data_IF_572039294811
#
_entry.id   IF_572039294811
#
_cell.length_a   1.000
_cell.length_b   1.000
_cell.length_c   1.000
_cell.angle_alpha   90.00
_cell.angle_beta   90.00
_cell.angle_gamma   90.00
#
_symmetry.space_group_name_H-M   'P 1'
#
loop_
_entity.id
_entity.type
_entity.pdbx_description
1 polymer ?
#
# COMPACT_ATOMS: atom_id res chain seq x y z
N UNK A 1 9.69 -45.86 -17.00
CA UNK A 1 9.81 -44.19 -16.68
C UNK A 1 10.86 -44.12 -15.27
N UNK A 2 12.10 -43.12 -15.82
CA UNK A 2 12.87 -42.99 -14.56
C UNK A 2 12.47 -42.50 -13.42
N UNK A 3 12.59 -42.44 -12.01
CA UNK A 3 12.03 -41.58 -10.62
C UNK A 3 12.96 -40.65 -10.75
N UNK A 4 12.10 -39.31 -11.09
CA UNK A 4 12.93 -37.96 -10.69
C UNK A 4 12.89 -37.64 -9.43
N UNK A 5 14.08 -37.25 -8.81
CA UNK A 5 13.65 -36.30 -7.33
C UNK A 5 14.62 -35.41 -7.54
N UNK A 6 13.92 -34.09 -6.45
CA UNK A 6 14.50 -32.99 -6.77
C UNK A 6 14.42 -32.62 -5.39
N UNK A 7 15.52 -32.20 -4.39
CA UNK A 7 15.75 -31.39 -3.30
C UNK A 7 16.30 -30.43 -3.27
N UNK A 8 16.00 -29.23 -2.30
CA UNK A 8 16.55 -27.92 -2.25
C UNK A 8 16.49 -27.20 -0.75
N UNK A 9 17.16 -26.93 0.01
CA UNK A 9 16.47 -26.65 1.07
C UNK A 9 16.67 -24.70 0.99
N UNK A 10 15.53 -23.85 1.32
CA UNK A 10 15.08 -22.54 1.04
C UNK A 10 14.88 -22.16 2.45
N UNK A 11 15.12 -23.06 3.80
CA UNK A 11 15.21 -22.00 4.73
C UNK A 11 16.53 -20.54 5.19
N UNK A 12 15.71 -19.77 5.48
CA UNK A 12 16.43 -18.48 5.55
C UNK A 12 17.56 -18.95 7.12
N UNK A 13 18.81 -18.06 6.80
CA UNK A 13 19.60 -17.92 7.78
C UNK A 13 19.25 -16.99 8.76
N UNK A 14 20.18 -16.15 9.75
CA UNK A 14 20.20 -15.49 10.81
C UNK A 14 19.58 -14.10 10.02
N UNK A 15 18.67 -13.18 10.50
CA UNK A 15 17.93 -12.32 10.01
C UNK A 15 19.25 -11.42 9.81
N UNK A 16 18.75 -10.16 8.40
CA UNK A 16 19.53 -9.46 8.19
C UNK A 16 19.60 -7.91 9.78
N UNK A 17 20.43 -7.40 10.33
CA UNK A 17 19.88 -6.85 11.24
C UNK A 17 19.67 -5.16 11.03
N UNK A 18 19.73 -4.51 9.43
CA UNK A 18 19.18 -3.77 9.32
C UNK A 18 17.70 -3.68 8.93
N UNK A 19 17.09 -5.20 8.26
CA UNK A 19 15.66 -5.20 7.88
C UNK A 19 14.99 -5.77 9.43
N UNK A 20 15.47 -6.14 10.52
CA UNK A 20 14.83 -6.73 11.87
C UNK A 20 14.96 -5.21 12.56
N UNK A 21 15.89 -3.84 12.33
CA UNK A 21 15.54 -2.61 12.99
C UNK A 21 14.70 -2.01 12.22
N UNK A 22 14.33 -1.88 11.01
CA UNK A 22 13.42 -1.06 10.55
C UNK A 22 11.93 -1.74 10.71
N UNK A 23 12.13 -3.28 10.81
CA UNK A 23 10.94 -3.77 10.96
C UNK A 23 10.39 -3.57 12.57
N UNK A 24 11.47 -3.74 13.39
CA UNK A 24 10.95 -3.24 14.79
C UNK A 24 10.95 -1.67 15.13
N UNK A 25 11.20 -1.02 14.37
CA UNK A 25 10.94 0.10 14.45
C UNK A 25 9.16 0.61 13.61
N UNK A 26 8.91 -0.06 12.67
CA UNK A 26 7.77 -0.12 11.85
C UNK A 26 6.85 -0.62 12.64
N UNK A 27 6.80 -1.66 13.74
CA UNK A 27 5.88 -2.02 14.70
C UNK A 27 6.03 -1.43 16.39
N UNK A 28 6.91 -0.45 16.11
CA UNK A 28 6.90 0.23 17.50
C UNK A 28 5.60 1.21 18.07
N UNK A 29 5.08 1.18 19.50
CA UNK A 29 4.36 1.64 19.78
C UNK A 29 4.22 3.28 19.26
N UNK A 30 3.36 3.80 18.53
CA UNK A 30 3.55 5.34 17.96
C UNK A 30 4.03 5.35 16.73
N UNK A 31 4.61 3.73 16.24
CA UNK A 31 5.41 4.03 14.71
C UNK A 31 4.66 3.82 13.59
N UNK A 32 5.29 3.63 12.35
CA UNK A 32 4.52 3.73 11.76
C UNK A 32 3.30 2.88 11.08
N UNK A 33 3.01 1.61 11.42
CA UNK A 33 2.13 1.18 11.74
C UNK A 33 0.24 1.77 12.16
N UNK A 34 0.54 1.76 13.42
CA UNK A 34 0.14 2.49 14.37
C UNK A 34 -0.58 3.74 13.69
N UNK A 35 0.35 5.06 13.31
CA UNK A 35 0.10 5.94 12.93
C UNK A 35 -0.54 6.00 11.73
N UNK A 36 0.02 5.04 10.62
CA UNK A 36 -1.00 4.75 9.09
C UNK A 36 -2.33 4.47 9.17
N UNK A 37 -2.48 3.06 10.01
CA UNK A 37 -3.84 2.81 10.49
C UNK A 37 -4.94 4.10 11.31
N UNK A 38 -3.89 4.47 11.71
CA UNK A 38 -5.17 5.56 12.77
C UNK A 38 -5.73 6.70 11.22
N UNK A 39 -4.35 7.28 10.31
CA UNK A 39 -4.88 8.08 8.92
C UNK A 39 -5.41 7.25 8.16
N UNK A 40 -5.59 5.95 7.97
CA UNK A 40 -6.82 5.10 7.07
C UNK A 40 -7.87 4.71 7.88
N UNK A 41 -8.02 4.87 9.11
CA UNK A 41 -9.47 4.97 9.96
C UNK A 41 -10.13 5.74 9.89
N UNK A 42 -9.67 7.00 9.56
CA UNK A 42 -9.98 8.38 9.28
C UNK A 42 -10.74 8.32 7.82
N UNK A 43 -10.43 7.88 6.75
CA UNK A 43 -11.11 7.55 5.26
C UNK A 43 -12.59 6.52 5.82
N UNK A 44 -13.18 7.59 5.27
CA UNK A 44 -14.65 6.59 4.86
C UNK A 44 -14.26 5.50 4.19
N UNK A 45 -15.24 4.34 4.70
CA UNK A 45 -15.02 3.19 4.00
C UNK A 45 -16.61 2.43 3.77
N UNK A 46 -16.30 1.75 2.30
CA UNK A 46 -17.85 1.59 1.49
C UNK A 46 -17.71 0.03 1.72
N UNK A 47 -19.29 -0.98 1.66
CA UNK A 47 -18.99 -2.22 1.39
C UNK A 47 -18.71 -1.97 -0.04
N UNK A 48 -17.78 -3.53 -0.46
CA UNK A 48 -17.88 -3.75 -1.86
C UNK A 48 -18.27 -5.48 -2.36
N UNK A 49 -19.90 -4.73 -2.97
CA UNK A 49 -20.85 -6.16 -3.11
C UNK A 49 -20.09 -7.12 -3.39
N UNK A 50 -19.00 -7.44 -4.47
CA UNK A 50 -18.32 -8.27 -5.03
C UNK A 50 -17.61 -9.49 -3.95
N UNK A 51 -16.90 -8.45 -2.63
CA UNK A 51 -16.78 -9.29 -2.20
C UNK A 51 -17.14 -9.27 -0.73
N UNK A 52 -18.57 -8.75 -0.65
CA UNK A 52 -19.43 -9.19 0.30
C UNK A 52 -20.29 -10.75 -0.60
N UNK A 53 -19.77 -10.89 -1.55
CA UNK A 53 -20.89 -11.54 -2.19
C UNK A 53 -19.57 -12.90 -1.99
N UNK A 54 -18.68 -12.86 -2.40
CA UNK A 54 -17.39 -13.87 -1.54
C UNK A 54 -17.42 -14.15 -0.83
N UNK A 55 -17.31 -13.55 0.47
CA UNK A 55 -17.20 -14.16 1.61
C UNK A 55 -18.42 -14.79 2.19
N UNK A 56 -19.81 -13.92 1.79
CA UNK A 56 -20.88 -14.88 2.32
C UNK A 56 -20.92 -16.52 1.16
N UNK A 57 -20.72 -16.82 0.36
CA UNK A 57 -20.21 -17.41 -0.22
C UNK A 57 -19.08 -18.55 0.55
N UNK A 58 -18.29 -18.25 0.54
CA UNK A 58 -17.01 -18.83 1.42
C UNK A 58 -17.00 -18.77 2.59
N UNK A 59 -18.17 -18.32 3.42
CA UNK A 59 -18.42 -18.70 4.85
C UNK A 59 -19.26 -20.05 4.80
N UNK A 60 -20.63 -20.04 3.76
CA UNK A 60 -21.60 -21.63 3.64
C UNK A 60 -20.14 -22.56 3.18
N UNK A 61 -19.41 -22.60 2.30
CA UNK A 61 -18.38 -23.83 2.06
C UNK A 61 -17.38 -24.07 2.70
N UNK A 62 -16.86 -22.64 4.31
CA UNK A 62 -15.87 -23.13 5.22
C UNK A 62 -16.67 -23.64 6.18
N UNK A 63 -18.07 -23.52 6.05
CA UNK A 63 -19.21 -24.05 7.64
C UNK A 63 -18.86 -25.83 6.82
N UNK A 64 -19.32 -26.26 5.89
CA UNK A 64 -19.47 -26.96 5.24
C UNK A 64 -17.96 -28.41 5.25
N UNK A 65 -17.20 -27.56 5.10
CA UNK A 65 -15.90 -28.21 5.36
C UNK A 65 -15.66 -28.67 6.74
N UNK A 66 -15.67 -27.20 7.92
CA UNK A 66 -15.65 -27.37 8.79
C UNK A 66 -16.31 -28.75 9.73
N UNK A 67 -17.50 -28.69 8.93
CA UNK A 67 -18.32 -29.86 9.48
C UNK A 67 -18.22 -31.37 9.04
N UNK A 68 -17.53 -31.53 7.74
CA UNK A 68 -17.22 -32.98 6.89
C UNK A 68 -15.55 -33.30 8.08
N UNK A 69 -15.01 -32.29 8.36
CA UNK A 69 -13.63 -32.59 9.17
C UNK A 69 -13.47 -32.29 10.73
N UNK A 70 -14.67 -32.16 11.43
CA UNK A 70 -15.11 -32.39 12.80
C UNK A 70 -13.98 -30.81 13.36
N UNK A 71 -14.12 -29.74 12.72
CA UNK A 71 -13.70 -28.42 12.95
C UNK A 71 -14.88 -27.55 14.03
N UNK A 72 -14.03 -26.60 13.90
CA UNK A 72 -14.75 -25.11 14.21
C UNK A 72 -15.03 -24.29 13.06
N UNK A 73 -15.51 -23.27 12.99
CA UNK A 73 -15.97 -22.03 12.36
C UNK A 73 -16.03 -21.02 12.89
N UNK A 74 -15.39 -19.63 12.46
CA UNK A 74 -15.53 -18.49 13.31
C UNK A 74 -15.65 -17.39 12.09
N UNK A 75 -16.65 -16.75 11.75
CA UNK A 75 -16.88 -15.61 10.15
C UNK A 75 -17.06 -14.23 11.46
N UNK A 76 -16.25 -13.46 11.31
CA UNK A 76 -16.60 -12.25 11.08
C UNK A 76 -16.64 -11.01 10.11
N UNK A 77 -17.93 -10.24 9.95
CA UNK A 77 -17.36 -8.92 9.42
C UNK A 77 -17.37 -7.88 10.39
N UNK A 78 -16.56 -7.56 11.05
CA UNK A 78 -16.64 -6.25 12.03
C UNK A 78 -16.56 -4.83 11.41
N UNK A 79 -17.61 -4.06 11.73
CA UNK A 79 -17.95 -2.55 10.84
C UNK A 79 -17.12 -1.74 12.04
N UNK A 80 -17.18 -2.09 13.25
CA UNK A 80 -16.09 -0.94 14.38
C UNK A 80 -14.63 -0.76 13.67
N UNK A 81 -13.92 -2.31 13.32
CA UNK A 81 -12.44 -2.47 13.20
C UNK A 81 -12.44 -2.62 11.37
N UNK A 82 -13.10 -2.45 10.12
CA UNK A 82 -13.12 -2.63 9.47
C UNK A 82 -12.91 -3.65 9.01
N UNK A 83 -12.84 -4.98 9.54
CA UNK A 83 -11.98 -6.27 9.13
C UNK A 83 -13.51 -7.65 8.82
N UNK A 84 -13.08 -8.37 7.62
CA UNK A 84 -13.73 -9.34 7.37
C UNK A 84 -13.09 -11.04 7.16
N UNK A 85 -13.22 -11.89 7.97
CA UNK A 85 -12.67 -13.04 8.04
C UNK A 85 -13.07 -14.18 8.10
N UNK A 86 -13.03 -15.34 8.13
CA UNK A 86 -13.22 -16.63 8.07
C UNK A 86 -12.05 -17.51 8.95
N UNK A 87 -12.35 -18.17 10.29
CA UNK A 87 -11.29 -18.77 10.79
C UNK A 87 -12.03 -20.55 10.90
N UNK A 88 -11.17 -21.20 10.68
CA UNK A 88 -11.39 -22.72 10.60
C UNK A 88 -10.20 -23.00 11.93
N UNK A 89 -10.85 -23.63 12.85
CA UNK A 89 -9.82 -24.50 13.89
C UNK A 89 -10.53 -25.62 13.87
N UNK A 90 -9.14 -26.82 12.77
CA UNK A 90 -8.87 -28.05 12.41
C UNK A 90 -8.15 -29.12 13.12
N UNK A 91 -8.68 -29.94 13.75
CA UNK A 91 -7.56 -31.53 14.04
C UNK A 91 -6.78 -31.83 13.20
N UNK A 92 -7.19 -31.68 12.02
CA UNK A 92 -6.00 -32.15 10.52
C UNK A 92 -6.28 -31.20 9.64
N UNK A 93 -6.05 -30.90 8.84
CA UNK A 93 -5.68 -30.17 7.37
C UNK A 93 -5.35 -31.06 6.45
N UNK A 94 -6.14 -31.60 5.48
CA UNK A 94 -6.35 -32.26 4.10
C UNK A 94 -7.20 -32.10 2.92
N UNK A 95 -7.18 -31.79 1.78
CA UNK A 95 -7.51 -31.83 0.72
C UNK A 95 -7.23 -32.79 -0.32
N UNK A 96 -8.24 -33.83 0.22
CA UNK A 96 -8.01 -34.96 -0.65
C UNK A 96 -8.87 -35.45 -1.59
N UNK A 97 -10.13 -34.84 -1.30
CA UNK A 97 -11.13 -35.18 -2.40
C UNK A 97 -11.27 -33.86 -3.41
N UNK A 98 -12.08 -34.20 -4.75
CA UNK A 98 -12.67 -33.13 -5.14
C UNK A 98 -13.65 -32.20 -4.56
N UNK A 99 -14.33 -32.15 -3.38
CA UNK A 99 -15.15 -31.16 -3.41
C UNK A 99 -14.13 -30.33 -2.26
N UNK A 100 -13.06 -30.90 -1.42
CA UNK A 100 -12.01 -30.13 -0.44
C UNK A 100 -11.11 -29.68 -1.48
N UNK A 101 -10.50 -30.14 -2.84
CA UNK A 101 -10.13 -29.50 -3.91
C UNK A 101 -10.55 -28.20 -4.46
N UNK A 102 -11.97 -28.73 -4.70
CA UNK A 102 -12.73 -27.07 -5.12
C UNK A 102 -12.87 -25.94 -3.60
N UNK A 103 -12.61 -26.45 -3.26
CA UNK A 103 -13.05 -25.53 -1.54
C UNK A 103 -10.97 -24.42 -2.25
N UNK A 104 -10.32 -25.29 -1.67
CA UNK A 104 -9.25 -24.56 -1.76
C UNK A 104 -9.35 -23.91 -3.04
N UNK A 105 -9.15 -24.07 -4.10
CA UNK A 105 -9.60 -23.48 -5.60
C UNK A 105 -9.96 -22.38 -4.79
N UNK A 106 -11.55 -22.35 -4.37
CA UNK A 106 -12.71 -21.00 -4.13
C UNK A 106 -11.95 -19.73 -3.21
N UNK A 107 -11.11 -20.73 -2.46
CA UNK A 107 -9.90 -19.60 -1.59
C UNK A 107 -9.29 -18.71 -2.12
N UNK A 108 -8.54 -19.75 -3.20
CA UNK A 108 -7.84 -19.06 -3.98
C UNK A 108 -7.86 -18.12 -5.16
N UNK A 109 -9.44 -18.09 -5.46
CA UNK A 109 -9.78 -16.92 -6.46
C UNK A 109 -10.49 -16.01 -6.15
N UNK A 110 -10.99 -15.92 -4.75
CA UNK A 110 -11.94 -15.25 -4.15
C UNK A 110 -11.38 -14.64 -2.69
N UNK A 111 -10.66 -15.30 -2.18
CA UNK A 111 -10.10 -14.21 -0.60
C UNK A 111 -8.89 -13.51 -1.29
N UNK A 112 -8.73 -12.73 -0.62
CA UNK A 112 -7.61 -11.60 -0.74
C UNK A 112 -6.20 -12.13 0.11
N UNK A 113 -6.72 -12.79 1.08
CA UNK A 113 -5.28 -13.16 1.87
C UNK A 113 -5.94 -15.15 2.77
N UNK A 114 -5.25 -15.94 2.57
CA UNK A 114 -5.53 -16.76 3.52
C UNK A 114 -3.60 -17.61 3.95
N UNK A 115 -4.12 -18.03 5.28
CA UNK A 115 -3.01 -18.19 6.32
C UNK A 115 -3.20 -19.69 6.86
N UNK A 116 -2.16 -20.36 7.08
CA UNK A 116 -2.22 -21.81 7.75
C UNK A 116 -1.13 -21.51 9.03
N UNK A 117 -1.87 -21.56 10.01
CA UNK A 117 -0.34 -21.94 11.32
C UNK A 117 -0.77 -23.05 12.05
N UNK A 118 -0.14 -23.12 12.76
CA UNK A 118 -0.36 -24.59 13.97
C UNK A 118 -0.46 -23.78 14.75
N UNK A 119 -1.20 -24.62 15.95
CA UNK A 119 -1.87 -24.01 17.21
C UNK A 119 -1.02 -24.74 18.19
N UNK A 120 -0.79 -24.21 19.51
CA UNK A 120 -0.23 -25.21 20.59
C UNK A 120 -0.71 -26.90 20.75
N UNK A 121 -1.84 -26.45 20.58
CA UNK A 121 -2.62 -27.83 20.79
C UNK A 121 -2.38 -28.85 19.62
N UNK A 122 -1.94 -28.54 18.61
CA UNK A 122 -1.89 -29.68 17.45
C UNK A 122 -2.67 -29.39 16.17
N UNK A 123 -3.55 -28.08 17.05
CA UNK A 123 -4.91 -28.10 15.62
C UNK A 123 -4.24 -26.89 14.38
N UNK A 124 -4.22 -27.42 13.37
CA UNK A 124 -4.23 -26.37 12.14
C UNK A 124 -5.57 -25.18 12.72
N UNK A 125 -5.03 -23.62 12.44
CA UNK A 125 -5.79 -22.59 12.31
C UNK A 125 -5.29 -22.02 10.97
N UNK A 126 -6.99 -22.35 9.97
CA UNK A 126 -6.87 -21.65 8.87
C UNK A 126 -7.82 -20.59 8.39
N UNK A 127 -6.96 -19.03 8.57
CA UNK A 127 -7.53 -18.02 8.10
C UNK A 127 -7.66 -17.32 6.84
N UNK A 128 -8.86 -17.09 6.66
CA UNK A 128 -9.38 -16.57 5.15
C UNK A 128 -9.68 -14.97 5.47
N UNK A 129 -8.79 -14.50 4.95
CA UNK A 129 -9.71 -12.67 4.73
C UNK A 129 -9.94 -12.21 3.54
N UNK A 130 -10.66 -11.59 3.32
CA UNK A 130 -11.57 -10.81 2.76
C UNK A 130 -11.43 -9.55 2.49
N UNK A 131 -11.42 -8.56 1.61
CA UNK A 131 -11.42 -6.72 1.60
C UNK A 131 -13.04 -6.95 1.16
N UNK A 132 -13.95 -6.90 2.55
CA UNK A 132 -15.19 -6.83 2.33
C UNK A 132 -15.20 -5.18 2.38
N UNK A 133 -14.89 -4.40 2.47
CA UNK A 133 -14.45 -3.04 3.03
C UNK A 133 -13.54 -2.23 1.94
N UNK A 134 -14.30 -1.25 1.49
CA UNK A 134 -12.71 -0.62 0.88
C UNK A 134 -12.95 1.20 0.83
N UNK A 135 -11.40 1.76 0.57
CA UNK A 135 -11.58 3.00 1.38
C UNK A 135 -12.22 3.54 0.01
N UNK A 136 -12.65 5.36 0.60
CA UNK A 136 -13.37 6.08 -0.10
C UNK A 136 -11.98 6.76 -1.14
N UNK A 137 -11.19 6.01 -1.63
CA UNK A 137 -9.98 7.03 -1.59
C UNK A 137 -9.24 6.89 -2.72
N UNK A 138 -8.47 7.95 -3.57
CA UNK A 138 -7.68 7.49 -4.98
C UNK A 138 -6.58 6.58 -4.32
N UNK A 139 -6.28 5.64 -5.47
CA UNK A 139 -5.03 5.54 -5.27
C UNK A 139 -3.24 6.11 -4.79
N UNK A 140 -3.82 7.27 -5.53
CA UNK A 140 -2.24 8.28 -5.65
C UNK A 140 -2.68 8.67 -3.92
N UNK A 141 -4.08 9.34 -3.77
CA UNK A 141 -3.69 9.70 -2.37
C UNK A 141 -3.30 8.38 -1.16
N UNK A 142 -3.41 7.15 -1.43
CA UNK A 142 -2.60 6.09 -0.60
C UNK A 142 -1.71 6.26 -0.43
N UNK A 143 -0.97 6.35 -1.90
CA UNK A 143 0.42 6.22 -2.12
C UNK A 143 1.02 7.64 -1.44
N UNK A 144 0.58 8.70 -1.31
CA UNK A 144 0.88 9.93 -0.90
C UNK A 144 0.77 9.68 0.89
N UNK A 145 -0.20 9.11 1.93
CA UNK A 145 -0.44 8.99 3.11
C UNK A 145 0.53 8.10 3.22
N UNK A 146 0.90 6.72 2.91
CA UNK A 146 1.95 6.11 2.60
C UNK A 146 3.31 6.90 3.03
N UNK A 147 3.71 7.52 2.24
CA UNK A 147 4.75 8.36 1.90
C UNK A 147 4.67 9.47 3.10
N UNK A 148 3.95 10.16 3.64
CA UNK A 148 3.84 11.15 4.34
C UNK A 148 4.02 10.75 6.06
N UNK A 149 3.04 9.29 6.11
CA UNK A 149 3.83 8.68 7.11
C UNK A 149 5.09 7.98 7.41
N UNK A 150 5.48 7.84 6.60
CA UNK A 150 6.98 7.45 6.63
C UNK A 150 8.01 8.60 6.70
N UNK A 151 7.25 9.43 6.23
CA UNK A 151 8.26 10.85 6.47
C UNK A 151 8.42 11.97 7.88
N UNK A 152 7.16 11.74 8.35
CA UNK A 152 7.29 12.04 9.64
C UNK A 152 7.50 11.24 11.04
N UNK A 153 8.00 9.94 10.52
CA UNK A 153 9.06 8.66 11.65
C UNK A 153 10.10 9.88 10.96
N UNK A 154 10.97 11.06 11.61
CA UNK A 154 12.51 10.76 11.48
C UNK A 154 13.40 9.86 11.29
N UNK A 155 12.83 8.65 12.46
CA UNK A 155 14.22 7.77 12.36
C UNK A 155 14.01 7.03 10.82
N UNK A 156 12.57 6.48 10.78
CA UNK A 156 12.42 5.47 9.87
C UNK A 156 13.15 5.69 8.72
N UNK A 157 12.08 7.32 8.48
CA UNK A 157 12.47 8.25 7.12
C UNK A 157 14.46 8.04 7.04
N UNK A 158 15.09 8.28 8.32
CA UNK A 158 16.37 7.94 8.06
C UNK A 158 17.56 6.73 7.41
N UNK A 159 16.67 5.60 8.20
CA UNK A 159 16.67 4.22 8.07
C UNK A 159 16.58 4.09 6.39
N UNK A 160 15.90 4.33 5.70
CA UNK A 160 15.28 4.20 4.65
C UNK A 160 15.99 5.50 3.34
N UNK A 161 16.50 6.03 3.99
CA UNK A 161 17.19 7.36 3.52
C UNK A 161 16.46 8.08 2.13
N UNK A 162 15.09 8.56 3.09
CA UNK A 162 13.91 9.46 2.66
C UNK A 162 13.94 10.83 1.96
N UNK A 163 15.20 11.28 2.96
CA UNK A 163 15.40 12.66 2.85
C UNK A 163 16.05 13.48 1.34
N UNK A 164 15.91 14.35 1.44
CA UNK A 164 16.44 15.53 0.59
C UNK A 164 18.01 15.47 0.88
N UNK A 165 18.83 14.94 -0.11
CA UNK A 165 20.64 15.05 -0.08
C UNK A 165 20.42 16.49 0.09
N UNK A 166 21.60 16.83 0.65
CA UNK A 166 22.56 18.22 0.75
C UNK A 166 22.16 18.58 -0.45
N UNK A 167 23.03 18.04 -1.21
CA UNK A 167 22.89 18.22 -2.72
C UNK A 167 22.29 19.00 -3.31
N UNK A 168 20.80 18.40 -3.19
CA UNK A 168 19.48 18.70 -3.75
C UNK A 168 18.55 19.86 -2.82
N UNK A 169 18.62 20.15 -1.34
CA UNK A 169 18.10 20.72 -0.75
C UNK A 169 18.36 22.49 -1.54
N UNK A 170 19.57 22.85 -2.06
CA UNK A 170 19.49 24.28 -2.73
C UNK A 170 18.55 24.10 -3.83
N UNK A 171 18.42 23.00 -5.02
CA UNK A 171 17.82 23.20 -6.06
C UNK A 171 16.27 23.44 -5.20
N UNK A 172 15.87 22.21 -4.48
CA UNK A 172 14.72 22.33 -4.17
C UNK A 172 13.83 24.12 -3.38
N UNK A 173 15.46 24.50 -2.65
CA UNK A 173 14.64 25.74 -2.15
C UNK A 173 14.62 26.46 -3.12
N UNK A 174 15.61 26.91 -4.75
CA UNK A 174 15.06 27.23 -5.48
C UNK A 174 14.06 27.36 -6.24
N UNK A 175 13.49 26.14 -6.26
CA UNK A 175 11.66 25.56 -6.69
C UNK A 175 11.03 26.40 -6.55
N UNK A 176 10.93 26.29 -4.87
CA UNK A 176 10.27 27.11 -4.01
C UNK A 176 10.12 28.51 -4.14
N UNK A 177 11.55 29.39 -4.53
CA UNK A 177 11.64 30.85 -4.63
C UNK A 177 10.63 31.13 -6.00
N UNK A 178 11.40 30.40 -7.44
CA UNK A 178 10.72 30.27 -8.49
C UNK A 178 8.91 30.06 -8.33
N UNK A 179 8.27 29.17 -7.77
CA UNK A 179 7.03 29.10 -7.44
C UNK A 179 6.33 30.11 -6.44
N UNK A 180 6.94 30.64 -5.62
CA UNK A 180 6.53 32.17 -4.81
C UNK A 180 6.64 33.28 -6.36
N UNK A 181 7.62 33.24 -7.18
CA UNK A 181 7.15 34.50 -7.95
C UNK A 181 6.29 34.41 -8.81
N UNK A 182 5.55 33.52 -8.82
CA UNK A 182 4.63 33.02 -9.97
C UNK A 182 3.62 33.99 -9.26
N UNK A 183 3.09 33.55 -7.78
CA UNK A 183 2.08 33.73 -6.94
C UNK A 183 2.32 35.83 -7.05
N UNK A 184 3.47 36.13 -7.02
CA UNK A 184 3.73 37.68 -6.89
C UNK A 184 4.07 38.27 -7.88
N UNK A 185 4.10 37.74 -9.05
CA UNK A 185 4.71 38.80 -10.62
C UNK A 185 3.95 38.53 -10.98
N UNK A 186 3.01 37.31 -11.16
CA UNK A 186 2.30 36.86 -12.61
C UNK A 186 0.70 36.67 -12.01
N UNK A 187 -0.15 36.42 -12.94
CA UNK A 187 -1.50 36.21 -12.86
C UNK A 187 -1.59 34.15 -12.51
N UNK A 188 -0.80 33.37 -12.73
CA UNK A 188 -0.60 32.30 -12.18
C UNK A 188 -0.39 31.86 -11.42
N UNK A 189 -1.05 31.58 -10.17
CA UNK A 189 -0.73 30.69 -8.75
C UNK A 189 0.23 29.59 -8.82
N UNK A 190 0.96 29.42 -8.26
CA UNK A 190 2.63 28.64 -7.86
C UNK A 190 1.56 27.06 -7.97
N UNK A 191 0.90 27.09 -7.72
CA UNK A 191 -0.06 25.22 -7.94
C UNK A 191 -0.30 24.97 -9.57
N UNK A 192 -0.83 26.09 -10.34
CA UNK A 192 -1.02 26.22 -10.86
C UNK A 192 0.05 25.67 -11.96
N UNK A 193 1.36 26.48 -11.80
CA UNK A 193 2.61 26.35 -12.52
C UNK A 193 3.28 24.84 -12.07
N UNK A 194 3.44 24.54 -11.06
CA UNK A 194 3.64 23.29 -10.82
C UNK A 194 2.95 22.18 -11.12
N UNK A 195 1.83 22.29 -11.52
CA UNK A 195 0.92 20.93 -11.91
C UNK A 195 1.26 21.27 -13.34
N UNK A 196 1.37 22.60 -14.38
CA UNK A 196 1.62 22.86 -15.66
C UNK A 196 3.42 21.55 -15.90
N UNK A 197 3.84 21.87 -15.44
CA UNK A 197 5.54 21.58 -15.48
C UNK A 197 5.08 20.30 -15.06
N UNK A 198 4.70 19.39 -13.85
CA UNK A 198 4.80 17.97 -13.52
C UNK A 198 4.27 17.37 -14.33
N UNK A 199 3.08 17.66 -15.10
CA UNK A 199 2.21 17.23 -16.10
C UNK A 199 2.89 17.26 -17.45
N UNK A 200 4.11 18.06 -17.86
CA UNK A 200 4.62 18.36 -19.28
C UNK A 200 5.71 16.78 -18.64
N UNK A 201 6.39 17.19 -17.85
CA UNK A 201 7.62 16.38 -17.59
C UNK A 201 7.24 14.86 -17.94
N UNK A 202 5.99 14.42 -17.21
CA UNK A 202 5.87 13.24 -16.89
C UNK A 202 5.47 12.62 -18.41
N UNK A 203 4.63 13.43 -18.98
CA UNK A 203 4.38 12.73 -20.87
C UNK A 203 5.24 13.11 -21.45
N UNK A 204 6.42 13.66 -21.46
CA UNK A 204 7.58 13.55 -22.53
C UNK A 204 9.08 12.76 -21.57
N UNK A 205 9.28 12.45 -20.64
CA UNK A 205 10.32 11.60 -19.98
C UNK A 205 10.32 11.04 -18.52
N UNK A 206 9.58 10.15 -18.09
CA UNK A 206 8.99 10.04 -16.64
C UNK A 206 10.49 9.51 -16.13
N UNK A 207 11.14 8.49 -16.46
CA UNK A 207 12.20 8.59 -15.89
C UNK A 207 13.90 9.46 -15.89
N UNK A 208 13.85 10.32 -16.53
CA UNK A 208 14.31 11.64 -16.62
C UNK A 208 14.11 12.80 -15.42
N UNK A 209 12.36 12.83 -14.86
CA UNK A 209 12.88 13.67 -13.91
C UNK A 209 13.62 13.95 -12.38
N UNK A 210 14.05 15.36 -12.33
CA UNK A 210 15.13 15.67 -11.39
C UNK A 210 14.93 16.83 -11.26
N UNK A 211 15.05 17.17 -9.66
CA UNK A 211 14.92 18.48 -8.91
C UNK A 211 15.50 19.87 -10.03
N UNK A 212 17.01 19.57 -10.59
CA UNK A 212 17.01 20.40 -11.41
C UNK A 212 16.70 20.92 -12.97
N UNK A 213 15.65 19.29 -13.69
CA UNK A 213 14.80 19.66 -14.91
C UNK A 213 13.96 20.59 -14.20
N UNK A 214 13.28 20.33 -12.76
CA UNK A 214 11.99 20.82 -12.67
C UNK A 214 12.37 22.47 -12.50
N UNK A 215 13.33 22.85 -11.51
CA UNK A 215 14.08 24.17 -11.11
C UNK A 215 14.02 25.02 -13.11
N UNK A 216 14.47 24.05 -14.30
CA UNK A 216 14.77 24.52 -15.04
C UNK A 216 13.16 25.03 -15.61
N UNK A 217 12.64 24.03 -16.09
CA UNK A 217 11.47 24.31 -16.81
C UNK A 217 10.31 24.97 -16.09
N UNK A 218 10.76 24.92 -14.82
CA UNK A 218 10.08 26.32 -14.19
C UNK A 218 10.38 27.55 -14.33
N UNK A 219 11.24 27.89 -14.47
CA UNK A 219 12.07 28.91 -14.79
C UNK A 219 11.79 29.59 -16.28
N UNK A 220 12.00 28.81 -17.42
CA UNK A 220 11.68 28.84 -18.26
C UNK A 220 9.87 29.17 -18.79
N UNK A 221 9.11 27.80 -17.99
CA UNK A 221 7.84 28.67 -17.99
C UNK A 221 7.63 30.43 -17.44
N UNK A 222 8.06 30.50 -16.28
CA UNK A 222 8.12 31.94 -15.41
C UNK A 222 8.54 32.85 -15.91
N UNK A 223 9.50 32.38 -16.75
CA UNK A 223 9.84 34.08 -17.97
C UNK A 223 8.94 34.19 -19.23
N UNK A 224 8.72 33.04 -19.78
CA UNK A 224 7.50 33.18 -21.00
C UNK A 224 6.20 34.07 -20.33
N UNK A 225 5.68 33.43 -19.17
CA UNK A 225 4.81 34.15 -18.67
C UNK A 225 4.38 35.79 -18.29
N UNK A 226 6.08 35.84 -18.11
CA UNK A 226 6.21 37.82 -17.78
C UNK A 226 6.60 38.23 -19.16
N UNK A 227 7.24 37.66 -20.01
CA UNK A 227 7.20 38.46 -21.34
C UNK A 227 5.78 38.33 -21.96
N UNK A 228 4.81 37.23 -21.68
CA UNK A 228 3.39 37.44 -23.05
C UNK A 228 3.11 38.58 -21.57
N UNK A 229 3.06 38.71 -20.19
CA UNK A 229 2.37 39.99 -19.65
C UNK A 229 2.67 41.61 -20.13
N UNK A 230 3.80 41.73 -20.56
CA UNK A 230 4.69 42.17 -20.61
C UNK A 230 4.38 42.85 -22.24
N UNK A 231 4.06 42.13 -23.13
CA UNK A 231 3.29 42.39 -24.38
C UNK A 231 2.06 42.85 -24.08
N UNK A 232 1.09 42.46 -23.49
CA UNK A 232 -0.44 42.90 -23.82
C UNK A 232 -0.56 44.14 -23.04
N UNK A 233 0.36 44.96 -22.33
CA UNK A 233 0.06 46.14 -21.84
C UNK A 233 0.82 47.79 -22.73
N UNK A 234 1.29 46.56 -24.11
CA UNK A 234 1.95 47.78 -24.81
C UNK A 234 0.82 48.03 -26.13
#
# INVERSE_FOLDING_TARGET
MENIVFDRNYEEDEPDPLAQAIFDRVNAPGGFLEEFSKKMDAIPKVIVPKDKENYEYLLGRCDEFAKRHHGKIHGVVDFEHWDAHIDLTLPMLEFDDPEDMSLLKDIGEKAHYCCITTQEDGKFHFHVMINYFEEIMSEEYGDYLKFETLAEDDELAAMLNMGISEEDEAVVRLIGEILDRFDNETHVDKTTAFKAVASYLMQNDPDAISYELIAATLTALLEKVLDDEKHEED
#
